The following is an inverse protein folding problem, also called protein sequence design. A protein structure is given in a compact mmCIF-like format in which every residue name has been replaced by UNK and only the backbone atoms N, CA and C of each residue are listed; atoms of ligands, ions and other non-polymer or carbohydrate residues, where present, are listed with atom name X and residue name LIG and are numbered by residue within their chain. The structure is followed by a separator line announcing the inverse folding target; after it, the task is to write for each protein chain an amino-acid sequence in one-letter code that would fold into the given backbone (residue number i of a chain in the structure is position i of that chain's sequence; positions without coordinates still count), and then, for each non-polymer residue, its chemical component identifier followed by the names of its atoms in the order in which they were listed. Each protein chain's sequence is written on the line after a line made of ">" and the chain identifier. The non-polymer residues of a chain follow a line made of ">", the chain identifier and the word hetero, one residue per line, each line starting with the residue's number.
data_IF_810647158476
#
_entry.id   IF_810647158476
#
_cell.length_a   1.000
_cell.length_b   1.000
_cell.length_c   1.000
_cell.angle_alpha   90.00
_cell.angle_beta   90.00
_cell.angle_gamma   90.00
#
_symmetry.space_group_name_H-M   'P 1'
#
loop_
_entity.id
_entity.type
_entity.pdbx_description
1 polymer ?
#
# COMPACT_ATOMS: atom_id res chain seq x y z
N UNK A 1 -19.80 -2.16 -19.30
CA UNK A 1 -18.93 -1.47 -18.76
C UNK A 1 -17.91 -2.89 -18.23
N UNK A 2 -16.72 -2.14 -17.74
CA UNK A 2 -15.54 -3.11 -17.25
C UNK A 2 -16.66 -3.38 -15.73
N UNK A 3 -16.10 -4.25 -15.12
CA UNK A 3 -16.27 -4.72 -13.35
C UNK A 3 -15.78 -3.48 -12.62
N UNK A 4 -16.45 -3.15 -11.37
CA UNK A 4 -15.85 -2.35 -10.90
C UNK A 4 -14.52 -3.08 -10.56
N UNK A 5 -13.64 -1.76 -9.84
CA UNK A 5 -12.32 -2.06 -9.49
C UNK A 5 -11.95 -0.68 -8.53
N UNK A 6 -11.65 -1.57 -7.06
CA UNK A 6 -10.94 -0.17 -6.37
C UNK A 6 -9.81 0.25 -6.32
N UNK A 7 -9.13 -0.14 -6.77
CA UNK A 7 -7.96 0.34 -7.23
C UNK A 7 -8.06 1.79 -8.60
N UNK A 8 -9.14 1.90 -8.96
CA UNK A 8 -9.34 2.93 -9.90
C UNK A 8 -10.47 3.70 -9.21
N UNK A 9 -11.65 2.70 -9.17
CA UNK A 9 -12.95 4.23 -8.17
C UNK A 9 -12.30 5.00 -7.76
N UNK A 10 -11.99 4.02 -6.54
CA UNK A 10 -11.35 5.26 -5.59
C UNK A 10 -10.61 6.41 -5.90
N UNK A 11 -9.74 6.07 -6.58
CA UNK A 11 -8.96 7.26 -6.81
C UNK A 11 -10.07 8.58 -7.84
N UNK A 12 -10.83 7.88 -8.45
CA UNK A 12 -12.09 8.82 -9.55
C UNK A 12 -12.67 9.35 -8.06
N UNK A 13 -13.04 9.06 -7.20
CA UNK A 13 -13.84 10.00 -6.28
C UNK A 13 -12.79 10.79 -5.47
N UNK A 14 -11.58 10.62 -5.45
CA UNK A 14 -10.94 11.73 -4.74
C UNK A 14 -10.55 12.22 -5.74
N UNK A 15 -10.46 12.32 -7.15
CA UNK A 15 -10.58 13.10 -8.13
C UNK A 15 -11.86 14.13 -8.18
N UNK A 16 -12.60 13.66 -7.83
CA UNK A 16 -13.97 14.26 -7.49
C UNK A 16 -14.09 15.42 -6.24
N UNK A 17 -13.06 14.83 -5.18
CA UNK A 17 -13.27 15.64 -3.87
C UNK A 17 -12.03 16.73 -4.40
N UNK A 18 -10.74 16.53 -4.75
CA UNK A 18 -9.70 17.49 -5.57
C UNK A 18 -10.76 18.78 -6.60
N UNK A 19 -11.55 18.12 -7.83
CA UNK A 19 -11.86 19.03 -8.44
C UNK A 19 -13.06 20.39 -7.56
N UNK A 20 -13.45 19.82 -6.47
CA UNK A 20 -14.23 20.55 -5.86
C UNK A 20 -13.62 21.36 -4.42
N UNK A 21 -12.85 21.09 -3.91
CA UNK A 21 -12.32 21.64 -2.83
C UNK A 21 -10.96 21.92 -3.06
N UNK A 22 -10.08 21.83 -4.43
CA UNK A 22 -9.04 22.06 -4.61
C UNK A 22 -7.94 21.47 -3.20
N UNK A 23 -6.83 22.51 -3.33
CA UNK A 23 -5.86 22.15 -2.14
C UNK A 23 -6.42 22.64 -0.42
N UNK A 24 -7.83 22.48 -0.44
CA UNK A 24 -8.47 22.11 0.59
C UNK A 24 -8.73 20.91 1.08
N UNK A 25 -8.69 19.64 0.46
CA UNK A 25 -8.71 18.07 0.86
C UNK A 25 -7.83 18.01 1.84
N UNK A 26 -8.54 17.44 2.59
CA UNK A 26 -8.18 16.69 3.99
C UNK A 26 -9.29 15.70 4.58
N UNK A 27 -8.81 14.63 5.26
CA UNK A 27 -9.36 13.36 5.88
C UNK A 27 -10.81 13.46 6.47
N UNK A 28 -11.41 14.98 7.14
CA UNK A 28 -12.67 14.95 6.87
C UNK A 28 -13.36 14.85 5.99
N UNK A 29 -12.75 16.00 4.68
CA UNK A 29 -13.72 16.16 3.64
C UNK A 29 -13.73 14.18 2.69
N UNK A 30 -12.30 13.50 2.76
CA UNK A 30 -12.63 12.56 2.41
C UNK A 30 -13.28 11.28 2.82
N UNK A 31 -13.79 11.86 4.48
CA UNK A 31 -14.97 10.64 5.07
C UNK A 31 -16.22 11.22 4.84
N UNK A 32 -16.27 12.13 4.37
CA UNK A 32 -17.42 12.41 4.01
C UNK A 32 -17.71 12.11 2.73
N UNK A 33 -16.68 12.17 1.74
CA UNK A 33 -16.82 11.24 0.29
C UNK A 33 -17.06 9.69 0.79
N UNK A 34 -16.26 9.12 1.55
CA UNK A 34 -16.54 7.71 1.82
C UNK A 34 -17.46 7.79 2.10
N UNK A 35 -18.23 8.00 3.13
CA UNK A 35 -19.51 7.91 3.70
C UNK A 35 -20.57 7.70 2.34
N UNK A 36 -20.41 8.72 1.59
CA UNK A 36 -21.37 9.47 0.59
C UNK A 36 -21.20 8.42 -1.12
N UNK A 37 -19.97 7.96 -1.12
CA UNK A 37 -19.55 7.42 -2.51
C UNK A 37 -19.64 5.95 -2.29
N UNK A 38 -18.43 5.59 -1.27
CA UNK A 38 -17.53 4.26 -1.15
C UNK A 38 -18.95 3.38 -0.76
N UNK A 39 -19.17 2.53 -1.70
CA UNK A 39 -20.31 1.58 -1.30
C UNK A 39 -20.05 0.44 -0.88
N UNK A 40 -19.05 -0.47 -1.34
CA UNK A 40 -18.47 -1.14 -0.28
C UNK A 40 -18.62 -1.22 1.16
N UNK A 41 -18.97 -2.52 1.86
CA UNK A 41 -18.60 -2.50 3.30
C UNK A 41 -17.64 -3.77 3.70
N UNK A 42 -16.97 -3.96 2.54
CA UNK A 42 -15.69 -5.19 3.26
C UNK A 42 -15.10 -4.84 3.85
N UNK A 43 -13.66 -5.45 4.53
CA UNK A 43 -12.43 -4.98 5.07
C UNK A 43 -12.37 -3.86 6.04
N UNK A 44 -11.52 -3.19 5.59
CA UNK A 44 -11.00 -1.66 5.96
C UNK A 44 -11.79 -0.77 5.27
N UNK A 45 -12.36 -0.54 4.37
CA UNK A 45 -13.26 0.09 3.50
C UNK A 45 -15.06 0.31 4.80
N UNK A 46 -15.01 -1.02 4.77
CA UNK A 46 -16.14 -1.31 5.71
C UNK A 46 -16.22 -0.81 7.04
N UNK A 47 -15.28 -1.03 7.73
CA UNK A 47 -14.67 -0.59 9.18
C UNK A 47 -14.53 0.95 9.33
N UNK A 48 -13.70 1.48 8.58
CA UNK A 48 -13.66 2.67 8.12
C UNK A 48 -14.91 4.03 8.53
N UNK A 49 -15.82 2.94 7.18
CA UNK A 49 -16.91 3.63 7.22
C UNK A 49 -18.13 4.10 8.28
N UNK A 50 -17.92 2.28 8.99
CA UNK A 50 -19.09 1.57 10.14
C UNK A 50 -18.50 2.57 11.34
N UNK A 51 -16.86 3.10 11.45
CA UNK A 51 -16.59 4.21 12.57
C UNK A 51 -16.87 5.61 12.23
N UNK A 52 -16.85 6.07 10.81
CA UNK A 52 -17.36 7.64 10.25
C UNK A 52 -19.02 7.60 10.58
N UNK A 53 -19.64 6.50 10.33
CA UNK A 53 -21.10 6.58 10.46
C UNK A 53 -21.40 6.92 12.03
N UNK A 54 -20.72 6.21 13.17
CA UNK A 54 -20.17 5.85 14.80
C UNK A 54 -20.11 7.44 15.17
N UNK A 55 -19.44 8.07 14.69
CA UNK A 55 -18.98 9.80 14.83
C UNK A 55 -17.83 9.36 15.23
N UNK A 56 -17.24 8.68 14.53
CA UNK A 56 -15.23 8.70 15.12
C UNK A 56 -14.44 8.99 14.12
N UNK A 57 -13.73 10.33 14.01
CA UNK A 57 -13.30 11.20 12.82
C UNK A 57 -11.90 10.61 12.56
N UNK A 58 -11.60 10.87 11.31
CA UNK A 58 -9.91 10.51 11.35
C UNK A 58 -9.29 11.64 12.21
N UNK A 59 -8.03 10.56 12.48
CA UNK A 59 -7.53 9.45 12.42
C UNK A 59 -7.91 8.04 12.88
N UNK A 60 -8.84 8.52 13.92
CA UNK A 60 -9.32 7.50 14.89
C UNK A 60 -10.39 6.40 13.88
N UNK A 61 -10.76 6.63 12.99
CA UNK A 61 -11.48 6.04 12.02
C UNK A 61 -10.93 4.52 10.96
N UNK A 62 -9.93 5.10 11.07
CA UNK A 62 -8.89 4.09 10.56
C UNK A 62 -8.26 2.97 11.50
N UNK A 63 -8.35 3.92 12.65
CA UNK A 63 -7.64 2.87 13.67
C UNK A 63 -8.15 2.02 14.66
N UNK A 64 -9.46 2.54 15.51
CA UNK A 64 -10.87 1.87 16.35
C UNK A 64 -10.91 0.54 15.49
N UNK A 65 -11.03 -0.68 15.97
CA UNK A 65 -11.36 -1.79 16.24
C UNK A 65 -11.15 -2.12 14.75
N UNK A 66 -10.23 -1.86 13.97
CA UNK A 66 -9.75 -1.91 12.86
C UNK A 66 -8.76 -3.53 12.55
N UNK A 67 -9.29 -4.14 12.86
CA UNK A 67 -8.01 -5.44 12.19
C UNK A 67 -7.61 -5.47 10.53
N UNK A 68 -8.06 -4.79 9.69
CA UNK A 68 -7.66 -4.39 8.78
C UNK A 68 -6.80 -3.18 8.07
N UNK A 69 -6.29 -2.47 9.29
CA UNK A 69 -5.62 -1.04 8.99
C UNK A 69 -4.19 -0.86 8.54
N UNK A 70 -3.49 -2.57 8.38
CA UNK A 70 -2.54 -2.47 7.90
C UNK A 70 -2.43 -3.11 6.10
N UNK A 71 -3.87 -3.20 6.05
CA UNK A 71 -3.69 -3.72 4.47
C UNK A 71 -3.48 -2.76 3.25
N UNK A 72 -3.58 -3.49 2.43
CA UNK A 72 -3.24 -2.38 0.85
C UNK A 72 -4.14 -1.45 0.52
N UNK A 73 -5.21 -1.58 0.84
CA UNK A 73 -6.20 -0.54 0.24
C UNK A 73 -6.52 0.72 0.46
N UNK A 74 -4.86 1.50 1.35
CA UNK A 74 -5.17 3.03 0.88
C UNK A 74 -3.89 3.22 0.10
N UNK A 75 -2.56 2.13 -0.04
CA UNK A 75 -1.66 2.77 -0.97
C UNK A 75 -2.23 2.44 -2.41
N UNK A 76 -2.80 1.69 -3.05
CA UNK A 76 -3.11 0.99 -4.59
C UNK A 76 -3.66 2.18 -5.29
N UNK A 77 -4.10 3.08 -4.37
CA UNK A 77 -5.21 4.72 -4.80
C UNK A 77 -4.14 5.88 -4.57
N UNK A 78 -2.87 5.19 -4.19
CA UNK A 78 -1.40 6.99 -3.90
C UNK A 78 -0.99 7.62 -5.21
N UNK A 79 -1.55 7.32 -6.15
CA UNK A 79 -1.16 7.92 -7.43
C UNK A 79 -1.50 8.92 -8.03
N UNK A 80 -2.67 9.35 -7.59
CA UNK A 80 -3.61 10.82 -7.21
C UNK A 80 -2.47 11.62 -6.61
N UNK A 81 -2.70 11.07 -5.74
CA UNK A 81 -1.14 11.76 -4.72
C UNK A 81 -0.06 12.60 -5.10
N UNK A 82 0.75 11.96 -5.98
CA UNK A 82 1.52 11.97 -6.49
C UNK A 82 1.55 12.78 -8.19
N UNK A 83 0.50 12.73 -8.58
CA UNK A 83 0.08 12.90 -9.95
C UNK A 83 -0.56 14.58 -9.97
N UNK A 84 -1.04 15.47 -8.69
CA UNK A 84 -0.77 16.25 -7.97
C UNK A 84 -0.17 17.16 -7.70
N UNK A 85 0.63 16.38 -7.04
CA UNK A 85 2.55 17.22 -6.85
C UNK A 85 3.29 16.80 -7.20
N UNK A 86 3.58 16.72 -8.99
CA UNK A 86 4.85 15.97 -9.79
C UNK A 86 6.21 16.70 -9.13
N UNK A 87 7.09 15.65 -8.85
CA UNK A 87 8.22 16.30 -8.24
C UNK A 87 8.26 16.89 -6.46
N UNK A 88 7.59 16.69 -6.05
CA UNK A 88 7.00 16.98 -4.66
C UNK A 88 6.66 16.32 -3.79
N UNK A 89 7.51 15.55 -3.53
CA UNK A 89 7.16 14.25 -2.26
C UNK A 89 6.69 14.84 -1.14
N UNK A 90 7.19 15.79 -0.90
CA UNK A 90 6.83 16.43 0.79
C UNK A 90 5.34 16.87 0.51
N UNK A 91 4.81 17.53 -0.74
CA UNK A 91 3.24 17.93 -0.59
C UNK A 91 2.87 16.33 -0.99
N UNK A 92 2.80 15.38 -1.94
CA UNK A 92 2.34 14.01 -2.06
C UNK A 92 1.74 13.59 -0.76
N UNK A 93 2.89 13.52 -0.23
CA UNK A 93 2.98 12.42 1.43
C UNK A 93 2.05 13.22 2.28
N UNK A 94 1.78 14.55 2.00
CA UNK A 94 0.70 15.10 3.12
C UNK A 94 -0.55 14.74 2.56
N UNK A 95 -1.18 14.83 1.29
CA UNK A 95 -2.34 14.55 1.11
C UNK A 95 -2.66 12.78 1.03
N UNK A 96 -1.58 12.04 0.85
CA UNK A 96 -1.68 10.80 1.02
C UNK A 96 -1.78 10.30 2.50
N UNK A 97 -1.03 10.68 3.56
CA UNK A 97 -1.58 11.23 4.86
C UNK A 97 -3.09 11.38 5.31
N UNK A 98 -3.59 12.35 4.47
CA UNK A 98 -5.21 12.73 5.00
C UNK A 98 -5.57 11.49 4.55
N UNK A 99 -5.65 11.16 3.12
CA UNK A 99 -6.41 9.80 2.49
C UNK A 99 -6.16 8.44 3.77
N UNK A 100 -5.34 7.85 3.80
CA UNK A 100 -5.21 6.96 4.09
C UNK A 100 -5.45 6.91 5.96
N UNK A 101 -5.43 8.22 6.44
CA UNK A 101 -5.88 8.08 7.83
C UNK A 101 -7.74 7.88 7.98
N UNK A 102 -8.47 7.97 6.86
CA UNK A 102 -9.73 7.68 6.69
C UNK A 102 -10.13 6.12 7.34
N UNK A 103 -9.76 5.25 6.53
CA UNK A 103 -9.51 3.58 6.95
C UNK A 103 -8.41 2.84 7.06
N UNK A 104 -7.01 3.79 7.10
CA UNK A 104 -5.89 2.83 7.86
C UNK A 104 -5.32 3.50 9.16
N UNK A 105 -4.36 2.87 9.32
CA UNK A 105 -3.41 3.19 10.41
C UNK A 105 -1.82 2.55 10.14
N UNK A 106 -0.90 2.69 10.69
CA UNK A 106 -0.03 2.33 11.17
C UNK A 106 0.66 1.92 9.64
N UNK A 107 0.88 0.41 9.64
CA UNK A 107 1.41 -0.20 7.96
C UNK A 107 1.01 0.05 6.97
N UNK A 108 -0.73 0.12 7.22
CA UNK A 108 -1.14 0.59 5.84
C UNK A 108 -0.44 1.87 5.47
N UNK A 109 -1.20 2.92 6.30
CA UNK A 109 -0.30 4.16 5.93
C UNK A 109 0.64 4.43 5.69
N UNK A 110 1.57 3.58 6.21
CA UNK A 110 3.14 4.08 5.91
C UNK A 110 3.42 3.55 4.72
N UNK A 111 2.75 2.35 3.97
CA UNK A 111 2.42 2.03 2.49
C UNK A 111 2.21 3.05 1.60
N UNK A 112 1.10 3.60 1.58
CA UNK A 112 0.59 4.97 0.95
C UNK A 112 1.50 5.91 0.99
N UNK A 113 1.96 6.24 2.21
CA UNK A 113 3.06 7.51 1.86
C UNK A 113 4.28 6.84 1.46
N UNK A 114 5.03 5.75 1.23
CA UNK A 114 6.07 5.68 0.92
C UNK A 114 5.65 5.69 -0.48
N UNK A 115 4.72 5.08 -1.16
CA UNK A 115 4.27 4.85 -2.73
C UNK A 115 4.33 6.42 -3.16
N UNK A 116 3.71 7.24 -2.78
CA UNK A 116 3.38 8.68 -3.11
C UNK A 116 4.59 9.53 -3.10
N UNK A 117 5.37 9.16 -2.43
CA UNK A 117 6.78 9.77 -2.11
C UNK A 117 7.52 9.39 -3.44
N UNK A 118 7.50 8.40 -3.85
CA UNK A 118 8.64 7.38 -4.61
C UNK A 118 7.83 7.79 -6.26
N UNK A 119 6.55 8.00 -6.09
CA UNK A 119 6.02 7.66 -7.58
C UNK A 119 5.98 9.64 -8.07
N UNK A 120 6.14 10.29 -7.04
CA UNK A 120 5.58 11.66 -7.33
C UNK A 120 7.58 12.07 -7.13
N UNK A 121 8.57 11.39 -6.80
CA UNK A 121 9.96 11.72 -6.93
C UNK A 121 9.94 11.02 -8.47
N UNK A 122 9.50 10.29 -8.63
CA UNK A 122 9.58 10.01 -10.15
C UNK A 122 9.68 11.18 -11.66
N UNK A 123 8.36 12.31 -11.29
CA UNK A 123 8.54 13.07 -12.37
C UNK A 123 9.98 13.82 -12.22
N UNK A 124 10.86 13.65 -11.21
CA UNK A 124 11.94 14.63 -11.72
C UNK A 124 13.45 13.20 -11.42
N UNK A 125 13.66 12.17 -11.03
CA UNK A 125 14.38 11.53 -10.67
C UNK A 125 13.78 10.42 -11.44
N UNK A 126 14.94 9.53 -12.19
CA UNK A 126 14.91 8.36 -12.76
C UNK A 126 15.85 7.18 -11.98
N UNK A 127 16.76 7.48 -11.07
CA UNK A 127 17.55 6.56 -10.88
C UNK A 127 16.57 5.34 -9.39
N UNK A 128 16.32 4.40 -9.97
CA UNK A 128 15.17 3.43 -9.28
C UNK A 128 15.69 3.33 -7.49
N UNK A 129 17.20 3.38 -7.41
CA UNK A 129 17.33 3.34 -5.86
C UNK A 129 17.35 4.18 -5.20
N UNK A 130 17.52 5.44 -5.69
CA UNK A 130 17.27 7.03 -5.14
C UNK A 130 15.73 6.74 -4.90
N UNK A 131 14.80 6.32 -5.55
CA UNK A 131 13.42 6.87 -5.29
C UNK A 131 12.90 6.24 -4.37
N UNK A 132 13.66 5.26 -4.50
CA UNK A 132 13.24 3.90 -3.21
C UNK A 132 13.64 4.42 -1.93
N UNK A 133 14.95 5.21 -1.55
CA UNK A 133 15.71 6.19 -1.11
C UNK A 133 14.29 7.53 -0.18
N UNK A 134 13.88 7.96 -1.19
CA UNK A 134 13.08 9.33 -1.46
C UNK A 134 12.12 8.61 -0.34
N UNK A 135 11.77 7.57 -1.05
CA UNK A 135 10.21 7.19 -0.12
C UNK A 135 10.33 6.53 1.13
N UNK A 136 11.38 5.39 1.48
CA UNK A 136 12.10 5.37 2.51
C UNK A 136 11.99 6.90 3.52
N UNK A 137 12.74 7.62 3.02
CA UNK A 137 12.55 9.08 4.05
C UNK A 137 11.73 9.46 4.68
N UNK A 138 10.25 9.47 3.92
CA UNK A 138 8.86 9.80 4.50
C UNK A 138 8.23 8.71 5.84
N UNK A 139 8.41 7.22 5.97
CA UNK A 139 7.94 6.32 6.79
C UNK A 139 9.30 6.17 7.87
N UNK A 140 8.56 6.15 8.99
CA UNK A 140 9.53 5.14 10.49
C UNK A 140 10.47 4.46 9.49
N UNK A 141 11.87 4.47 10.32
CA UNK A 141 13.11 3.95 9.71
C UNK A 141 12.73 2.44 10.40
N UNK A 142 12.27 1.92 11.42
CA UNK A 142 11.51 0.76 12.18
C UNK A 142 10.63 0.28 11.80
N UNK A 143 9.48 1.02 11.04
CA UNK A 143 8.72 0.02 10.84
C UNK A 143 8.42 -1.14 9.87
N UNK A 144 7.23 -1.92 9.69
CA UNK A 144 7.37 -3.22 8.58
C UNK A 144 7.89 -3.15 7.01
N UNK A 145 7.10 -2.00 6.75
CA UNK A 145 7.44 -1.29 5.40
C UNK A 145 8.66 -1.27 5.04
N UNK A 146 9.33 -0.79 5.70
CA UNK A 146 10.52 0.07 5.30
C UNK A 146 11.77 -1.41 5.46
N UNK A 147 11.06 -1.97 6.87
CA UNK A 147 11.96 -3.34 6.85
C UNK A 147 12.14 -4.28 5.41
N UNK A 148 11.02 -4.56 5.18
CA UNK A 148 10.90 -5.52 4.20
C UNK A 148 11.56 -4.67 2.89
N UNK A 149 11.20 -3.58 2.39
CA UNK A 149 11.81 -2.67 1.40
C UNK A 149 13.51 -2.86 1.37
N UNK A 150 14.07 -2.36 2.85
CA UNK A 150 15.55 -2.15 2.74
C UNK A 150 15.62 -4.34 2.57
N UNK A 151 15.13 -5.14 2.90
CA UNK A 151 15.03 -6.14 2.87
C UNK A 151 15.22 -7.04 0.99
N UNK A 152 14.64 -6.37 0.47
CA UNK A 152 14.31 -6.26 -0.77
C UNK A 152 15.75 -5.75 -2.06
N UNK A 153 16.36 -4.68 -0.95
CA UNK A 153 17.03 -4.18 -1.84
C UNK A 153 18.36 -5.06 -1.27
N UNK A 154 18.47 -5.19 -0.13
CA UNK A 154 19.79 -5.99 0.04
C UNK A 154 20.10 -7.16 -1.11
N UNK A 155 18.79 -8.00 -1.11
CA UNK A 155 18.68 -9.27 -1.70
C UNK A 155 19.18 -8.92 -3.39
N UNK A 156 18.33 -7.77 -3.58
CA UNK A 156 18.98 -7.37 -5.21
C UNK A 156 20.13 -7.21 -5.26
N UNK A 157 21.58 -5.78 -4.39
CA UNK A 157 22.43 -6.20 -4.46
C UNK A 157 23.12 -7.40 -4.02
N UNK A 158 22.48 -8.80 -3.49
CA UNK A 158 23.66 -9.48 -3.26
C UNK A 158 23.56 -10.69 -4.38
N UNK A 159 22.77 -9.59 -5.64
CA UNK A 159 22.40 -10.48 -6.54
C UNK A 159 21.82 -12.05 -6.55
N UNK A 160 20.72 -12.39 -5.17
CA UNK A 160 20.17 -13.19 -5.11
C UNK A 160 18.79 -12.89 -5.97
N UNK A 161 18.53 -14.63 -6.45
CA UNK A 161 17.25 -14.67 -7.86
C UNK A 161 15.84 -14.36 -7.05
N UNK A 162 15.14 -13.42 -7.90
CA UNK A 162 14.11 -13.12 -7.03
C UNK A 162 13.18 -14.09 -6.71
N UNK A 163 12.51 -15.07 -7.33
CA UNK A 163 11.90 -15.83 -6.54
C UNK A 163 12.60 -16.49 -4.95
N UNK A 164 13.91 -16.25 -4.98
CA UNK A 164 14.20 -16.74 -3.89
C UNK A 164 14.15 -14.83 -2.61
N UNK A 165 14.29 -13.97 -3.14
CA UNK A 165 14.75 -12.65 -2.71
C UNK A 165 12.80 -12.91 -2.04
N UNK A 166 11.81 -12.71 -2.97
CA UNK A 166 10.29 -12.35 -2.41
C UNK A 166 10.30 -13.57 -1.04
N UNK A 167 11.00 -15.06 -1.20
CA UNK A 167 10.75 -16.04 0.19
C UNK A 167 11.47 -15.02 1.40
N UNK A 168 12.16 -14.70 0.96
CA UNK A 168 13.21 -14.00 2.16
C UNK A 168 11.80 -12.69 2.86
N UNK A 169 11.67 -11.75 1.65
CA UNK A 169 11.12 -10.82 1.85
C UNK A 169 9.68 -10.99 2.43
N UNK A 170 8.89 -12.25 1.74
CA UNK A 170 7.50 -12.76 2.87
C UNK A 170 8.31 -13.07 4.60
N UNK A 171 9.38 -13.52 4.71
CA UNK A 171 9.69 -14.04 5.86
C UNK A 171 9.94 -12.93 6.67
N UNK A 172 10.61 -11.68 6.04
CA UNK A 172 10.84 -10.22 7.07
C UNK A 172 9.76 -9.48 7.01
N UNK A 173 8.70 -9.64 6.74
CA UNK A 173 7.17 -8.83 6.89
C UNK A 173 5.98 -9.90 6.79
N UNK A 174 6.19 -11.20 7.65
CA UNK A 174 5.26 -12.36 7.87
C UNK A 174 3.98 -11.56 8.18
N UNK A 175 2.73 -11.81 7.54
CA UNK A 175 1.74 -11.67 7.42
C UNK A 175 0.90 -11.44 9.21
N UNK A 176 1.49 -10.59 9.60
CA UNK A 176 1.88 -10.64 11.21
C UNK A 176 0.49 -9.56 12.07
N UNK A 177 -0.36 -8.85 10.83
CA UNK A 177 -0.88 -7.84 10.61
C UNK A 177 -2.32 -8.22 10.92
N UNK A 178 -3.11 -10.05 10.73
CA UNK A 178 -4.29 -10.00 11.31
C UNK A 178 -5.27 -10.07 10.51
N UNK A 179 -4.65 -9.64 9.09
CA UNK A 179 -5.96 -9.27 7.81
C UNK A 179 -7.18 -10.44 7.89
N UNK A 180 -6.35 -12.02 8.04
CA UNK A 180 -7.34 -13.17 7.31
C UNK A 180 -7.45 -13.64 8.41
N UNK A 181 -6.81 -13.38 9.75
CA UNK A 181 -7.23 -13.83 11.05
C UNK A 181 -6.71 -15.50 10.82
N UNK A 182 -6.12 -16.16 10.02
CA UNK A 182 -5.48 -17.25 9.45
C UNK A 182 -4.06 -16.99 10.14
N UNK A 183 -4.01 -18.25 11.24
CA UNK A 183 -2.95 -18.98 11.79
C UNK A 183 -2.02 -20.03 10.45
N UNK A 184 -0.71 -19.67 10.18
CA UNK A 184 -0.59 -20.75 8.87
C UNK A 184 -0.59 -22.33 10.09
N UNK A 185 -0.75 -22.45 10.78
CA UNK A 185 -0.98 -23.70 11.62
C UNK A 185 -2.54 -24.57 11.39
N UNK A 186 -3.30 -23.48 10.85
CA UNK A 186 -4.76 -23.77 10.60
C UNK A 186 -4.67 -24.25 9.01
N UNK A 187 -3.89 -23.48 7.89
CA UNK A 187 -3.32 -23.84 7.06
C UNK A 187 -3.55 -25.35 6.18
N UNK A 188 -3.73 -25.98 5.78
CA UNK A 188 -3.11 -27.83 5.24
C UNK A 188 -2.22 -27.21 4.55
N UNK A 189 -1.05 -28.31 5.20
CA UNK A 189 0.21 -28.57 4.79
C UNK A 189 0.32 -28.45 3.42
N UNK A 190 -0.42 -28.98 2.25
CA UNK A 190 -0.97 -28.70 0.97
C UNK A 190 -0.95 -27.68 0.26
N UNK A 191 -1.84 -26.86 1.09
CA UNK A 191 -1.75 -25.57 0.31
C UNK A 191 -0.87 -24.40 0.88
N UNK A 192 -0.32 -24.51 1.62
CA UNK A 192 0.77 -23.84 1.51
C UNK A 192 2.49 -24.10 1.33
N UNK A 193 2.41 -25.27 0.22
CA UNK A 193 3.74 -25.77 0.12
C UNK A 193 4.15 -24.25 -0.81
N UNK A 194 5.73 -23.96 0.00
CA UNK A 194 6.22 -22.46 -0.70
C UNK A 194 5.10 -21.62 0.13
N UNK A 195 4.14 -20.99 1.06
CA UNK A 195 4.57 -20.28 1.80
C UNK A 195 4.77 -20.38 3.01
N UNK A 196 5.84 -21.00 3.67
CA UNK A 196 6.93 -21.47 4.63
C UNK A 196 6.51 -20.49 5.71
N UNK A 197 6.09 -19.14 5.78
CA UNK A 197 6.36 -18.28 6.79
C UNK A 197 4.96 -16.69 5.97
N UNK A 198 4.21 -17.37 7.30
CA UNK A 198 2.97 -15.61 6.34
C UNK A 198 1.42 -16.32 6.45
N UNK A 199 0.87 -15.00 6.29
CA UNK A 199 -0.53 -15.73 6.02
C UNK A 199 -0.68 -15.16 4.46
N UNK A 200 -1.48 -16.00 3.79
CA UNK A 200 -1.63 -15.42 2.43
C UNK A 200 -2.43 -14.27 2.76
N UNK A 201 -2.33 -12.63 1.86
CA UNK A 201 -3.20 -11.44 2.69
C UNK A 201 -2.85 -10.30 2.02
N UNK A 202 -3.39 -9.46 1.95
CA UNK A 202 -3.40 -8.26 1.63
C UNK A 202 -2.62 -6.71 2.65
N UNK A 203 -1.22 -7.81 3.57
CA UNK A 203 -1.26 -6.55 4.16
C UNK A 203 0.15 -5.90 3.67
N UNK A 204 0.07 -5.02 3.67
CA UNK A 204 0.64 -3.70 2.98
C UNK A 204 2.20 -4.13 2.70
N UNK A 205 3.26 -4.37 4.51
CA UNK A 205 4.74 -4.20 4.26
C UNK A 205 4.97 -5.11 3.08
N UNK A 206 4.25 -6.44 3.00
CA UNK A 206 5.13 -7.19 1.74
C UNK A 206 4.82 -7.50 0.42
N UNK A 207 3.69 -6.89 0.18
CA UNK A 207 3.27 -6.32 -0.98
C UNK A 207 3.54 -5.25 -1.56
N UNK A 208 4.06 -4.00 -0.54
CA UNK A 208 4.61 -3.12 -1.06
C UNK A 208 6.00 -3.40 -1.31
N UNK A 209 6.86 -3.98 -0.79
CA UNK A 209 8.29 -4.72 -0.69
C UNK A 209 8.25 -5.27 -2.40
N UNK A 210 7.26 -6.24 -2.50
CA UNK A 210 7.05 -7.01 -4.15
C UNK A 210 7.35 -6.02 -5.31
N UNK A 211 6.41 -5.25 -4.94
CA UNK A 211 6.35 -3.61 -6.40
C UNK A 211 7.81 -3.29 -6.32
N UNK A 212 8.57 -2.64 -5.36
CA UNK A 212 9.59 -2.89 -5.33
C UNK A 212 10.44 -3.53 -5.44
N UNK A 213 10.06 -5.11 -5.72
CA UNK A 213 10.98 -6.45 -6.36
C UNK A 213 11.18 -6.04 -7.37
N UNK A 214 9.88 -6.08 -8.17
CA UNK A 214 9.55 -5.87 -9.42
C UNK A 214 10.56 -4.52 -10.37
N UNK A 215 10.41 -3.47 -9.58
CA UNK A 215 10.78 -2.34 -9.93
C UNK A 215 12.50 -2.30 -10.36
N UNK A 216 13.13 -2.89 -9.26
CA UNK A 216 14.70 -3.27 -9.05
C UNK A 216 15.08 -4.65 -9.84
N UNK A 217 14.42 -5.40 -10.21
CA UNK A 217 14.43 -6.97 -11.07
C UNK A 217 14.13 -6.57 -12.52
N UNK A 218 13.73 -5.69 -12.43
CA UNK A 218 12.89 -5.47 -13.96
C UNK A 218 13.66 -4.66 -14.63
N UNK A 219 15.13 -3.90 -13.78
CA UNK A 219 16.31 -3.17 -14.31
C UNK A 219 15.53 -2.03 -15.38
N UNK A 220 14.73 -1.43 -15.09
CA UNK A 220 13.80 -0.45 -15.86
C UNK A 220 12.93 -0.56 -17.16
N UNK A 221 12.74 -2.26 -17.25
CA UNK A 221 11.96 -2.64 -18.12
C UNK A 221 10.25 -2.89 -17.58
N UNK A 222 9.31 -2.02 -17.97
CA UNK A 222 8.18 -1.98 -16.90
C UNK A 222 7.31 -2.93 -17.64
N UNK A 223 7.33 -4.20 -18.32
CA UNK A 223 6.63 -5.24 -18.49
C UNK A 223 7.28 -6.15 -17.95
N UNK A 224 8.37 -6.17 -17.80
CA UNK A 224 9.58 -7.39 -16.63
C UNK A 224 9.35 -7.02 -15.66
N UNK A 225 8.74 -5.55 -14.92
CA UNK A 225 8.87 -5.51 -13.56
C UNK A 225 7.56 -5.55 -12.97
N UNK A 226 6.66 -5.35 -14.00
CA UNK A 226 5.18 -6.41 -13.77
C UNK A 226 4.73 -7.61 -13.89
N UNK A 227 5.62 -8.24 -14.72
CA UNK A 227 5.57 -9.97 -14.55
C UNK A 227 6.31 -10.39 -13.25
N UNK A 228 7.33 -9.33 -13.10
CA UNK A 228 7.67 -9.75 -11.81
C UNK A 228 7.26 -9.51 -10.18
N UNK A 229 6.59 -8.34 -10.49
CA UNK A 229 5.86 -8.32 -9.35
C UNK A 229 4.42 -9.18 -8.99
N UNK A 230 3.90 -9.45 -10.01
CA UNK A 230 2.53 -10.17 -10.01
C UNK A 230 3.21 -12.09 -9.41
N UNK A 231 4.38 -12.45 -10.35
CA UNK A 231 4.43 -13.82 -10.11
C UNK A 231 5.16 -13.68 -8.43
N UNK A 232 4.99 -12.43 -7.72
CA UNK A 232 5.75 -13.17 -5.94
C UNK A 232 4.47 -13.55 -5.70
N UNK A 233 2.96 -13.19 -5.76
CA UNK A 233 2.01 -13.34 -5.29
C UNK A 233 1.08 -12.39 -4.62
N UNK A 234 0.62 -13.07 -3.87
CA UNK A 234 -0.45 -12.77 -2.24
C UNK A 234 -1.28 -11.34 -3.29
N UNK A 235 -1.37 -10.45 -3.42
CA UNK A 235 -2.28 -9.38 -3.41
C UNK A 235 -2.04 -8.76 -4.95
N UNK A 236 -2.20 -9.65 -5.72
CA UNK A 236 -1.43 -9.73 -7.30
C UNK A 236 -2.34 -8.32 -8.24
N UNK A 237 -3.78 -8.10 -7.90
CA UNK A 237 -4.06 -7.37 -8.80
C UNK A 237 -3.64 -5.52 -8.05
N UNK A 238 -3.10 -5.58 -6.90
CA UNK A 238 -2.73 -4.22 -6.08
C UNK A 238 -1.13 -3.87 -6.63
N UNK A 239 -0.46 -5.10 -6.68
CA UNK A 239 1.06 -4.94 -6.76
C UNK A 239 0.98 -5.10 -8.52
#
# INVERSE_FOLDING_TARGET
>A
GPPANDDLDLQIVWLAAVERYGRNVNASILGEYWLSYVIPNWVEYGTGKANLKAGIVPPMCGDVDNTYKNSNGCWIRSELWACLAPGHPEIATRYAFEDAIVDHANEGMYGEIFTSALQSAAFAESDREKLIDIGLSYIPEDCAVARAIRKTVECYHNGIDYLEARKIVHNTAPGTFGIQEYKLSEIPKENNEGMEIGEPGFDAPENVAFVVLGLLYGEGDFGKSLIIANNCGEDTDCT
#
